data_IF_660211058285
#
_entry.id   IF_660211058285
#
_cell.length_a   1.000
_cell.length_b   1.000
_cell.length_c   1.000
_cell.angle_alpha   90.00
_cell.angle_beta   90.00
_cell.angle_gamma   90.00
#
_symmetry.space_group_name_H-M   'P 1'
#
loop_
_entity.id
_entity.type
_entity.pdbx_description
1 polymer ?
#
# COMPACT_ATOMS: atom_id res chain seq x y z
N UNK A 1 -11.45 41.53 54.38
CA UNK A 1 -11.54 40.29 54.25
C UNK A 1 -10.70 39.80 53.11
N UNK A 2 -10.44 39.77 52.05
CA UNK A 2 -9.69 38.84 50.76
C UNK A 2 -8.35 38.78 51.37
N UNK A 3 -7.44 40.02 51.96
CA UNK A 3 -6.48 39.77 51.80
C UNK A 3 -5.65 38.67 52.82
N UNK A 4 -5.94 37.98 53.59
CA UNK A 4 -5.82 36.88 54.52
C UNK A 4 -5.76 35.58 53.52
N UNK A 5 -6.74 35.78 52.46
CA UNK A 5 -6.85 34.12 51.43
C UNK A 5 -5.77 33.97 50.34
N UNK A 6 -5.01 35.51 49.92
CA UNK A 6 -3.80 35.59 49.38
C UNK A 6 -2.88 36.49 49.22
N UNK A 7 -2.16 36.09 49.80
CA UNK A 7 -1.22 37.10 50.58
C UNK A 7 0.11 37.57 49.64
N UNK A 8 -0.21 37.21 48.48
CA UNK A 8 0.75 37.22 47.12
C UNK A 8 -0.17 37.92 45.79
N UNK A 9 0.32 39.26 45.46
CA UNK A 9 -0.42 39.74 44.07
C UNK A 9 -0.61 38.72 43.47
N UNK A 10 -1.62 37.84 42.27
CA UNK A 10 -1.83 37.38 41.38
C UNK A 10 -0.81 37.63 40.20
N UNK A 11 0.27 36.54 39.75
CA UNK A 11 0.69 36.89 38.57
C UNK A 11 -0.11 36.38 37.53
N UNK A 12 -0.06 37.14 36.17
CA UNK A 12 -1.16 36.63 35.12
C UNK A 12 0.51 36.66 34.15
N UNK A 13 -0.29 35.44 34.18
CA UNK A 13 0.97 34.32 32.91
C UNK A 13 0.18 33.85 31.96
N UNK A 14 1.20 34.88 30.89
CA UNK A 14 0.75 34.46 29.13
C UNK A 14 0.97 33.15 29.01
N UNK A 15 0.02 32.31 28.41
CA UNK A 15 0.29 31.33 27.19
C UNK A 15 1.07 31.33 26.26
N UNK A 16 2.64 30.59 26.43
CA UNK A 16 2.97 31.21 24.46
C UNK A 16 2.05 30.18 23.69
N UNK A 17 2.00 31.23 22.76
CA UNK A 17 1.34 30.99 21.21
C UNK A 17 1.84 29.83 20.89
N UNK A 18 1.16 28.39 20.16
CA UNK A 18 1.58 27.83 19.69
C UNK A 18 2.55 27.76 18.39
N UNK A 19 3.67 27.29 18.42
CA UNK A 19 4.67 27.27 17.19
C UNK A 19 4.20 26.26 16.48
N UNK A 20 4.94 26.30 15.10
CA UNK A 20 5.07 25.11 14.05
C UNK A 20 5.03 24.29 14.95
N UNK A 21 6.36 24.12 15.71
CA UNK A 21 6.39 22.74 16.30
C UNK A 21 5.91 22.00 17.21
N UNK A 22 4.61 22.78 17.75
CA UNK A 22 3.91 22.35 18.59
C UNK A 22 2.56 21.89 17.69
N UNK A 23 2.12 22.65 17.11
CA UNK A 23 1.21 22.15 15.64
C UNK A 23 1.94 20.24 15.10
N UNK A 24 2.91 19.73 14.81
CA UNK A 24 3.77 19.36 14.21
C UNK A 24 4.18 18.36 14.96
N UNK A 25 4.24 18.33 16.52
CA UNK A 25 4.85 17.18 17.40
C UNK A 25 3.86 15.92 17.48
N UNK A 26 2.68 16.66 17.00
CA UNK A 26 1.58 15.26 17.08
C UNK A 26 2.14 14.49 15.83
N UNK A 27 2.71 15.03 14.80
CA UNK A 27 3.02 14.36 13.23
C UNK A 27 4.46 13.53 13.42
N UNK A 28 5.01 14.02 14.78
CA UNK A 28 5.89 13.29 15.11
C UNK A 28 5.76 11.32 15.56
N UNK A 29 5.70 10.56 14.56
CA UNK A 29 5.69 9.07 14.95
C UNK A 29 6.50 8.85 15.94
N UNK A 30 6.61 8.29 17.32
CA UNK A 30 7.28 7.65 18.19
C UNK A 30 8.38 6.67 17.72
N UNK A 31 9.47 7.41 17.82
CA UNK A 31 10.74 6.68 16.79
C UNK A 31 10.66 4.37 17.83
N UNK A 32 10.21 4.14 17.12
CA UNK A 32 10.09 2.01 17.57
C UNK A 32 11.59 1.90 17.94
N UNK A 33 11.55 1.94 18.85
CA UNK A 33 12.90 1.70 19.64
C UNK A 33 12.43 0.17 20.95
N UNK A 34 12.51 -0.90 20.16
CA UNK A 34 12.40 -2.23 20.51
C UNK A 34 13.02 -2.88 19.49
N UNK A 35 14.44 -3.16 19.51
CA UNK A 35 15.25 -3.55 18.17
C UNK A 35 14.74 -4.94 17.85
N UNK A 36 13.91 -5.24 17.20
CA UNK A 36 13.41 -6.43 15.79
C UNK A 36 14.89 -6.64 15.47
N UNK A 37 14.71 -8.03 14.81
CA UNK A 37 15.86 -8.32 13.92
C UNK A 37 15.19 -7.35 12.79
N UNK A 38 15.46 -6.67 12.30
CA UNK A 38 15.97 -5.78 10.88
C UNK A 38 14.37 -6.38 9.96
N UNK A 39 13.43 -5.79 10.53
CA UNK A 39 11.97 -6.45 9.41
C UNK A 39 12.76 -6.55 7.87
N UNK A 40 12.59 -7.55 7.29
CA UNK A 40 13.45 -7.57 5.92
C UNK A 40 12.51 -6.92 5.30
N UNK A 41 12.17 -5.63 4.39
CA UNK A 41 11.55 -5.35 3.33
C UNK A 41 11.50 -6.07 2.51
N UNK A 42 10.35 -6.62 2.19
CA UNK A 42 10.36 -7.24 0.54
C UNK A 42 8.86 -7.34 0.52
N UNK A 43 8.71 -8.23 -1.10
CA UNK A 43 8.08 -9.37 -1.35
C UNK A 43 8.48 -10.53 -1.02
N UNK A 44 7.82 -11.70 -0.29
CA UNK A 44 8.47 -13.02 -0.05
C UNK A 44 7.49 -13.89 -0.71
N UNK A 45 8.11 -15.24 -1.04
CA UNK A 45 6.73 -16.30 -1.35
C UNK A 45 6.85 -16.66 0.00
N UNK A 46 5.62 -17.39 0.89
CA UNK A 46 5.35 -18.20 1.77
C UNK A 46 6.11 -19.66 1.97
N UNK A 47 5.86 -19.95 2.97
CA UNK A 47 6.82 -21.22 3.49
C UNK A 47 5.89 -23.04 2.57
N UNK A 48 4.90 -22.72 1.99
CA UNK A 48 4.25 -23.66 1.12
C UNK A 48 4.50 -23.16 0.00
N UNK A 49 5.59 -22.40 -0.06
CA UNK A 49 5.30 -22.22 -1.96
C UNK A 49 5.22 -23.31 -3.14
N UNK A 50 5.60 -24.56 -2.67
CA UNK A 50 5.27 -25.78 -3.97
C UNK A 50 3.78 -25.95 -3.85
N UNK A 51 3.18 -25.45 -3.19
CA UNK A 51 1.58 -25.94 -3.03
C UNK A 51 0.40 -24.36 -2.97
N UNK A 52 1.50 -23.24 -3.37
CA UNK A 52 0.43 -21.95 -3.40
C UNK A 52 1.14 -21.62 -4.61
N UNK A 53 -0.24 -21.66 -5.85
CA UNK A 53 0.26 -21.53 -6.99
C UNK A 53 0.50 -19.70 -7.38
N UNK A 54 -0.22 -18.87 -6.31
CA UNK A 54 0.40 -17.46 -6.39
C UNK A 54 2.24 -17.27 -6.23
N UNK A 55 2.44 -17.71 -5.55
CA UNK A 55 3.73 -17.60 -5.07
C UNK A 55 4.51 -18.99 -6.06
N UNK A 56 3.90 -19.62 -6.59
CA UNK A 56 4.75 -20.26 -7.60
C UNK A 56 5.00 -19.41 -8.79
N UNK A 57 4.24 -18.83 -9.60
CA UNK A 57 3.94 -18.54 -11.02
C UNK A 57 3.87 -16.97 -10.75
N UNK A 58 3.45 -16.55 -9.43
CA UNK A 58 3.13 -14.72 -9.74
C UNK A 58 4.08 -14.15 -8.91
N UNK A 59 4.37 -14.41 -7.89
CA UNK A 59 4.96 -13.52 -6.54
C UNK A 59 6.45 -13.30 -7.55
N UNK A 60 7.30 -11.97 -7.45
CA UNK A 60 8.25 -11.44 -7.70
C UNK A 60 8.95 -11.03 -6.13
N UNK A 61 9.97 -11.97 -5.70
CA UNK A 61 10.30 -11.66 -4.84
C UNK A 61 11.63 -10.06 -5.09
N UNK A 62 11.22 -9.27 -4.37
CA UNK A 62 12.11 -7.83 -4.27
C UNK A 62 11.46 -7.27 -3.11
N UNK A 63 12.68 -6.02 -2.97
CA UNK A 63 12.54 -5.25 -2.00
C UNK A 63 12.55 -3.50 -2.75
N UNK A 64 12.37 -3.77 -3.86
CA UNK A 64 11.61 -2.42 -4.26
C UNK A 64 10.97 -2.52 -5.36
N UNK A 65 10.15 -2.07 -6.47
CA UNK A 65 9.32 -2.18 -7.02
C UNK A 65 9.56 -0.78 -7.93
N UNK A 66 9.30 -1.09 -9.00
CA UNK A 66 9.38 -0.02 -10.55
C UNK A 66 8.74 0.24 -11.34
N UNK A 67 8.13 1.48 -11.41
CA UNK A 67 7.05 2.58 -12.04
C UNK A 67 7.58 1.55 -13.63
N UNK A 68 6.83 1.42 -14.39
CA UNK A 68 6.62 0.92 -15.71
C UNK A 68 6.70 2.68 -16.41
N UNK A 69 6.15 3.25 -16.34
CA UNK A 69 5.81 4.65 -17.01
C UNK A 69 6.91 5.27 -16.56
N UNK A 70 7.53 5.51 -15.41
CA UNK A 70 8.50 6.45 -15.17
C UNK A 70 10.03 5.82 -14.82
N UNK A 71 10.17 4.69 -14.40
CA UNK A 71 11.65 3.99 -14.76
C UNK A 71 11.85 4.13 -13.07
N UNK A 72 11.03 4.95 -12.32
CA UNK A 72 11.64 5.18 -10.75
C UNK A 72 10.80 3.86 -10.01
N UNK A 73 12.22 3.74 -9.04
CA UNK A 73 12.26 2.55 -8.39
C UNK A 73 11.99 3.05 -6.83
N UNK A 74 11.20 2.30 -6.35
CA UNK A 74 10.73 2.53 -4.83
C UNK A 74 10.72 1.30 -4.14
N UNK A 75 10.98 2.01 -2.51
CA UNK A 75 11.89 0.56 -1.85
C UNK A 75 10.12 0.44 -1.23
N UNK A 76 10.21 -1.38 -0.87
CA UNK A 76 8.45 -1.92 -0.25
C UNK A 76 8.84 -1.06 1.15
N UNK A 77 7.56 -1.74 1.58
CA UNK A 77 7.70 -1.38 3.07
C UNK A 77 6.55 -2.13 3.90
N UNK A 78 7.57 -2.86 4.75
CA UNK A 78 6.92 -4.29 5.56
C UNK A 78 7.93 -5.62 4.64
N UNK A 79 7.68 -6.46 5.49
CA UNK A 79 8.03 -7.85 5.16
C UNK A 79 6.30 -8.40 4.41
N UNK A 80 6.16 -8.38 3.13
CA UNK A 80 5.01 -9.18 2.74
C UNK A 80 5.24 -10.44 2.23
N UNK A 81 3.97 -10.98 2.57
CA UNK A 81 4.38 -12.65 1.81
C UNK A 81 2.67 -12.62 0.86
N UNK A 82 2.71 -13.71 0.38
CA UNK A 82 0.93 -13.94 -0.27
C UNK A 82 -0.01 -14.12 0.82
N UNK A 83 0.37 -14.42 2.12
CA UNK A 83 -0.12 -14.66 3.45
C UNK A 83 -0.66 -13.35 4.14
N UNK A 84 0.14 -12.20 3.98
CA UNK A 84 0.26 -10.75 4.51
C UNK A 84 -1.00 -10.34 4.48
N UNK A 85 -2.22 -9.79 5.75
CA UNK A 85 -3.14 -8.83 5.11
C UNK A 85 -3.15 -7.15 5.49
N UNK A 86 -4.23 -6.47 4.84
CA UNK A 86 -4.22 -5.03 4.61
C UNK A 86 -3.14 -4.73 3.97
N UNK A 87 -2.84 -4.77 2.92
CA UNK A 87 -1.59 -4.48 1.56
C UNK A 87 -1.85 -3.80 0.72
N UNK A 88 -1.28 -2.66 0.07
CA UNK A 88 -1.24 -2.37 -1.01
C UNK A 88 -0.24 -2.99 -1.89
N UNK A 89 -0.92 -3.56 -2.97
CA UNK A 89 0.22 -4.56 -3.72
C UNK A 89 0.11 -3.91 -5.36
N UNK A 90 1.13 -4.33 -6.33
CA UNK A 90 1.57 -4.07 -7.35
C UNK A 90 0.95 -5.34 -8.32
N UNK A 91 0.04 -5.57 -9.55
CA UNK A 91 -0.06 -6.01 -10.77
C UNK A 91 0.85 -5.40 -11.87
N UNK A 92 1.69 -6.35 -12.26
CA UNK A 92 2.56 -5.73 -13.42
C UNK A 92 2.12 -6.84 -14.33
N UNK A 93 2.09 -6.52 -15.99
CA UNK A 93 1.83 -7.94 -17.25
C UNK A 93 3.11 -7.47 -17.36
N UNK A 94 3.84 -9.15 -17.21
CA UNK A 94 4.89 -9.36 -18.13
C UNK A 94 4.97 -9.03 -19.27
N UNK A 95 3.49 -9.08 -20.34
CA UNK A 95 4.11 -8.87 -21.84
C UNK A 95 4.49 -7.49 -22.22
N UNK A 96 3.67 -6.27 -21.57
CA UNK A 96 3.56 -5.18 -22.15
C UNK A 96 4.32 -3.91 -20.70
N UNK A 97 4.32 -4.51 -19.54
CA UNK A 97 5.32 -4.17 -18.50
C UNK A 97 3.90 -2.87 -17.63
N UNK A 98 2.54 -2.99 -18.39
CA UNK A 98 1.38 -2.56 -18.22
C UNK A 98 1.27 -2.31 -16.53
N UNK A 99 0.94 -1.82 -15.48
CA UNK A 99 0.97 -1.73 -13.63
C UNK A 99 -0.44 -1.24 -13.46
N UNK A 100 -0.90 -2.35 -12.39
CA UNK A 100 -2.08 -2.00 -11.69
C UNK A 100 -2.00 -2.21 -9.75
N UNK A 101 -2.07 -0.92 -9.29
CA UNK A 101 -2.17 -0.94 -8.04
C UNK A 101 -3.65 -1.50 -7.34
N UNK A 102 -3.76 -2.00 -6.27
CA UNK A 102 -4.63 -2.72 -5.61
C UNK A 102 -4.63 -2.58 -4.01
N UNK A 103 -5.65 -2.42 -3.46
CA UNK A 103 -5.51 -2.89 -2.16
C UNK A 103 -6.19 -3.74 -1.53
N UNK A 104 -6.00 -4.51 -0.53
CA UNK A 104 -6.92 -5.32 0.24
C UNK A 104 -6.71 -5.47 1.63
N UNK A 105 -8.10 -5.75 2.36
CA UNK A 105 -7.49 -5.90 3.90
C UNK A 105 -7.79 -7.74 3.92
N UNK A 106 -8.03 -8.55 2.95
CA UNK A 106 -7.99 -9.72 3.36
C UNK A 106 -6.86 -10.21 2.77
N UNK A 107 -6.67 -11.94 2.57
CA UNK A 107 -4.43 -11.50 2.40
C UNK A 107 -4.50 -11.85 1.15
N UNK A 108 -3.76 -11.57 0.58
CA UNK A 108 -3.02 -11.06 -0.80
C UNK A 108 -3.16 -12.22 -1.44
N UNK A 109 -2.87 -13.46 -0.97
CA UNK A 109 -3.71 -14.47 -2.34
C UNK A 109 -4.72 -14.42 -2.44
N UNK A 110 -5.47 -14.43 -1.39
CA UNK A 110 -7.21 -14.26 -1.71
C UNK A 110 -7.69 -13.42 -2.45
N UNK A 111 -7.01 -12.08 -2.46
CA UNK A 111 -7.19 -10.85 -3.20
C UNK A 111 -6.74 -11.61 -5.06
N UNK A 112 -5.46 -11.78 -4.85
CA UNK A 112 -5.37 -12.22 -6.15
C UNK A 112 -5.61 -13.59 -6.39
N UNK A 113 -6.50 -14.50 -5.93
CA UNK A 113 -7.40 -15.00 -6.70
C UNK A 113 -9.14 -15.08 -6.93
N UNK A 114 -9.05 -13.49 -6.65
CA UNK A 114 -10.34 -12.73 -6.77
C UNK A 114 -10.01 -12.28 -8.23
N UNK A 115 -9.09 -11.81 -8.55
CA UNK A 115 -8.25 -11.71 -10.18
C UNK A 115 -8.13 -12.61 -10.60
N UNK A 116 -7.30 -14.03 -11.05
CA UNK A 116 -7.79 -14.99 -11.31
C UNK A 116 -9.08 -15.24 -11.71
N UNK A 117 -10.09 -15.17 -10.61
CA UNK A 117 -11.37 -15.54 -11.20
C UNK A 117 -11.87 -14.58 -12.42
N UNK A 118 -11.87 -13.53 -12.13
CA UNK A 118 -12.34 -12.87 -13.03
C UNK A 118 -11.68 -12.50 -14.17
N UNK A 119 -10.21 -13.03 -14.63
CA UNK A 119 -9.75 -13.07 -15.69
C UNK A 119 -10.35 -14.74 -16.36
N UNK A 120 -10.30 -15.66 -15.42
CA UNK A 120 -10.78 -17.22 -16.00
C UNK A 120 -12.31 -17.20 -16.73
N UNK A 121 -13.15 -16.16 -15.64
CA UNK A 121 -14.25 -16.01 -15.83
C UNK A 121 -14.42 -15.44 -16.96
N UNK A 122 -13.70 -14.57 -17.69
CA UNK A 122 -14.42 -13.60 -19.01
C UNK A 122 -14.24 -12.02 -18.32
N UNK A 123 -14.31 -11.87 -17.45
CA UNK A 123 -15.34 -10.79 -16.53
C UNK A 123 -14.39 -9.47 -16.98
N UNK A 124 -15.00 -8.49 -17.92
CA UNK A 124 -13.88 -7.37 -18.57
C UNK A 124 -14.91 -5.93 -17.77
N UNK A 125 -15.21 -6.16 -16.98
CA UNK A 125 -15.58 -5.16 -16.36
C UNK A 125 -14.57 -4.46 -15.03
N UNK A 126 -14.14 -5.05 -15.15
CA UNK A 126 -12.33 -4.57 -14.31
C UNK A 126 -11.43 -4.34 -15.23
N UNK A 127 -10.66 -3.35 -14.70
CA UNK A 127 -9.19 -3.06 -15.54
C UNK A 127 -8.36 -4.05 -15.51
N UNK A 128 -8.16 -4.91 -14.36
CA UNK A 128 -7.52 -6.06 -14.67
C UNK A 128 -7.97 -7.10 -15.44
N UNK A 129 -9.19 -7.66 -15.50
CA UNK A 129 -9.80 -8.68 -16.25
C UNK A 129 -10.14 -8.04 -17.27
N UNK A 130 -10.18 -6.95 -18.00
CA UNK A 130 -10.47 -6.41 -19.22
C UNK A 130 -9.00 -6.44 -20.09
N UNK A 131 -7.89 -6.31 -19.52
CA UNK A 131 -6.61 -6.07 -19.92
C UNK A 131 -5.98 -7.62 -20.14
N UNK A 132 -6.15 -8.59 -18.93
CA UNK A 132 -5.97 -9.98 -19.24
C UNK A 132 -6.36 -10.83 -20.09
N UNK A 133 -7.44 -10.27 -20.43
CA UNK A 133 -8.03 -11.29 -21.46
C UNK A 133 -8.10 -10.46 -23.04
N UNK A 134 -7.18 -9.84 -23.48
CA UNK A 134 -6.80 -9.32 -24.36
C UNK A 134 -6.20 -10.40 -24.99
N UNK A 135 -6.16 -10.08 -26.88
CA UNK A 135 -5.27 -10.85 -27.20
C UNK A 135 -3.64 -10.79 -26.89
N UNK A 136 -2.96 -12.01 -27.03
CA UNK A 136 -1.45 -11.97 -25.96
C UNK A 136 -1.39 -11.83 -24.67
N UNK A 137 -2.31 -11.66 -24.05
CA UNK A 137 -2.50 -11.30 -22.63
C UNK A 137 -3.47 -12.48 -22.34
N UNK A 138 -2.60 -13.07 -20.85
CA UNK A 138 -3.46 -14.27 -19.90
C UNK A 138 -3.15 -14.08 -18.68
N UNK A 139 -3.86 -15.10 -17.76
CA UNK A 139 -3.45 -14.89 -16.54
C UNK A 139 -1.91 -15.37 -16.04
N UNK A 140 -1.27 -16.10 -16.65
CA UNK A 140 0.11 -16.32 -16.64
C UNK A 140 1.21 -14.83 -16.76
N UNK A 141 0.63 -14.39 -17.78
CA UNK A 141 1.70 -12.89 -17.55
C UNK A 141 1.46 -11.67 -16.80
N UNK A 142 0.55 -11.84 -15.73
CA UNK A 142 0.29 -11.35 -14.18
C UNK A 142 1.43 -11.64 -12.97
N UNK A 143 2.35 -10.87 -12.87
CA UNK A 143 2.98 -10.55 -11.94
C UNK A 143 2.72 -10.41 -10.54
N UNK A 144 2.85 -10.52 -9.55
CA UNK A 144 2.60 -9.89 -7.94
C UNK A 144 3.67 -9.34 -6.90
N UNK A 145 3.77 -8.23 -6.95
CA UNK A 145 4.62 -7.68 -5.39
C UNK A 145 3.51 -6.61 -4.32
N UNK A 146 3.86 -6.82 -3.73
CA UNK A 146 3.61 -5.92 -2.21
C UNK A 146 4.50 -5.19 -2.44
N UNK A 147 3.55 -3.81 -1.78
CA UNK A 147 4.12 -2.41 -2.18
C UNK A 147 4.51 -2.06 -0.47
N UNK A 148 3.29 -2.10 0.35
CA UNK A 148 3.08 -1.58 1.71
C UNK A 148 2.07 -2.66 2.13
N UNK A 149 2.54 -3.34 4.05
CA UNK A 149 1.81 -3.62 4.45
C UNK A 149 1.25 -2.46 5.44
N UNK A 150 0.16 -3.02 6.01
CA UNK A 150 -0.59 -1.80 7.25
C UNK A 150 -0.46 -2.23 8.26
N UNK A 151 -0.41 -3.54 8.35
CA UNK A 151 -0.97 -4.17 9.81
C UNK A 151 -2.25 -3.87 9.79
N UNK A 152 -2.45 -3.63 11.32
CA UNK A 152 -3.75 -3.15 11.89
C UNK A 152 -4.38 -1.78 11.99
N UNK A 153 -3.46 -1.24 10.61
CA UNK A 153 -4.02 0.41 10.66
C UNK A 153 -5.77 0.50 10.03
N UNK A 154 -6.28 0.96 10.21
CA UNK A 154 -7.68 1.44 9.68
C UNK A 154 -7.97 1.52 8.45
N UNK A 155 -9.13 1.08 7.75
CA UNK A 155 -9.44 1.34 6.27
C UNK A 155 -9.18 2.15 5.88
N UNK A 156 -9.38 3.50 6.14
CA UNK A 156 -9.11 5.05 5.83
C UNK A 156 -7.51 4.85 5.48
N UNK A 157 -6.92 4.46 5.91
CA UNK A 157 -5.46 4.95 5.96
C UNK A 157 -5.10 3.63 4.34
N UNK A 158 -5.30 2.69 4.61
CA UNK A 158 -5.50 1.93 3.23
C UNK A 158 -5.90 2.20 1.69
N UNK A 159 -6.80 2.71 2.13
CA UNK A 159 -7.38 3.68 0.74
C UNK A 159 -6.79 4.65 0.50
N UNK A 160 -5.90 5.38 1.33
CA UNK A 160 -5.89 6.43 1.19
C UNK A 160 -3.69 6.15 0.95
N UNK A 161 -3.59 5.33 1.50
CA UNK A 161 -2.50 4.61 0.49
C UNK A 161 -2.01 4.20 -0.81
N UNK A 162 -3.31 3.40 -1.29
CA UNK A 162 -3.50 3.02 -2.52
C UNK A 162 -3.67 4.30 -3.47
N UNK A 163 -4.29 5.10 -2.90
CA UNK A 163 -4.31 6.56 -4.14
C UNK A 163 -3.43 6.92 -4.22
N UNK A 164 -2.32 7.39 -3.33
CA UNK A 164 -0.71 7.61 -3.16
C UNK A 164 -0.11 7.06 -4.63
N UNK A 165 -0.03 5.22 -3.69
CA UNK A 165 0.91 4.44 -4.92
C UNK A 165 0.34 4.23 -6.13
N UNK A 166 -0.92 5.01 -7.16
CA UNK A 166 -1.62 5.08 -8.01
C UNK A 166 -0.64 6.14 -8.38
N UNK A 167 -0.69 6.87 -7.82
CA UNK A 167 0.23 8.60 -8.41
C UNK A 167 1.10 8.30 -8.46
N UNK A 168 2.39 7.96 -7.49
CA UNK A 168 3.36 7.91 -7.22
C UNK A 168 4.03 6.47 -8.61
N UNK A 169 3.49 5.59 -8.70
CA UNK A 169 3.85 4.67 -9.98
C UNK A 169 2.66 4.98 -11.36
N UNK A 170 2.43 5.83 -11.25
CA UNK A 170 1.46 6.86 -12.61
C UNK A 170 0.86 5.25 -12.89
N UNK A 171 0.16 4.63 -12.40
CA UNK A 171 -1.02 3.59 -12.74
C UNK A 171 -2.20 3.50 -13.32
N UNK A 172 -2.67 5.12 -13.57
CA UNK A 172 -3.67 5.11 -13.65
C UNK A 172 -3.71 5.54 -15.23
N UNK A 173 -4.81 4.86 -16.27
CA UNK A 173 -4.99 5.43 -17.33
C UNK A 173 -4.83 7.09 -18.06
N UNK A 174 -3.93 7.05 -19.21
CA UNK A 174 -3.83 5.92 -20.26
C UNK A 174 -2.29 4.98 -19.70
N UNK A 175 -1.33 5.35 -18.68
CA UNK A 175 0.06 5.09 -18.23
C UNK A 175 -0.20 3.50 -17.49
N UNK A 176 -1.62 3.35 -16.80
CA UNK A 176 -1.41 2.36 -16.30
C UNK A 176 -2.91 1.71 -16.28
N UNK A 177 -3.83 0.43 -15.30
CA UNK A 177 -4.54 0.14 -15.22
C UNK A 177 -5.49 0.67 -14.80
N UNK A 178 -5.72 1.31 -13.27
CA UNK A 178 -6.49 1.98 -13.01
C UNK A 178 -6.85 2.96 -13.38
N UNK A 179 -8.25 2.87 -12.75
CA UNK A 179 -9.32 4.05 -13.63
C UNK A 179 -9.37 4.90 -12.93
N UNK A 180 -9.35 6.21 -12.69
CA UNK A 180 -10.06 7.25 -12.15
C UNK A 180 -11.58 6.97 -11.55
N UNK A 181 -12.00 7.19 -10.56
CA UNK A 181 -13.18 7.46 -10.84
C UNK A 181 -13.59 8.59 -10.84
N UNK A 182 -14.34 8.99 -11.75
CA UNK A 182 -15.07 10.30 -12.22
C UNK A 182 -15.30 10.96 -10.89
N UNK A 183 -14.79 11.96 -10.63
CA UNK A 183 -15.90 13.27 -9.51
C UNK A 183 -16.86 13.69 -10.48
N UNK A 184 -18.00 12.98 -10.27
CA UNK A 184 -19.12 13.67 -10.35
C UNK A 184 -19.53 14.62 -9.35
#
# INVERSE_FOLDING_TARGET
RLQRAVPEKPIIAYRRPRNLRDLLVRAAVPPLTSNPTPIQHGTFKCDRTSRCIVCSHHIVESNSITSHSMQLTHKTKGHITCTTTNVIYLISCRVCGIQYVGETKTTLKKRFYGHRSTVNTMKTETPVGEHFNLPNHTINDMSLQGIESLGSRPDLVRISRERLWMQRLRTIQPHGLNIQEGHD
#
